data_IF_404941908807
#
_entry.id   IF_404941908807
#
_cell.length_a   1.000
_cell.length_b   1.000
_cell.length_c   1.000
_cell.angle_alpha   90.00
_cell.angle_beta   90.00
_cell.angle_gamma   90.00
#
_symmetry.space_group_name_H-M   'P 1'
#
loop_
_entity.id
_entity.type
_entity.pdbx_description
1 polymer ?
#
# COMPACT_ATOMS: atom_id res chain seq x y z
N UNK A 1 -1.97 -19.61 9.66
CA UNK A 1 -0.39 -19.71 9.71
C UNK A 1 -0.31 -18.55 9.98
N UNK A 2 0.73 -18.34 11.39
CA UNK A 2 0.91 -17.09 12.40
C UNK A 2 2.62 -16.79 11.88
N UNK A 3 2.90 -16.18 11.73
CA UNK A 3 4.21 -15.13 11.38
C UNK A 3 3.93 -14.05 12.27
N UNK A 4 5.32 -13.81 13.49
CA UNK A 4 5.53 -12.78 14.75
C UNK A 4 6.99 -12.77 14.46
N UNK A 5 7.48 -11.49 14.63
CA UNK A 5 8.63 -11.04 14.29
C UNK A 5 9.16 -10.49 15.62
N UNK A 6 8.42 -10.73 17.21
CA UNK A 6 8.75 -9.86 18.12
C UNK A 6 10.10 -10.23 18.73
N UNK A 7 10.38 -11.57 18.59
CA UNK A 7 11.58 -12.08 19.35
C UNK A 7 11.94 -13.24 18.04
N UNK A 8 13.09 -12.74 17.29
CA UNK A 8 13.60 -13.71 16.02
C UNK A 8 14.65 -13.75 16.99
N UNK A 9 15.53 -13.17 18.13
CA UNK A 9 16.77 -13.51 19.14
C UNK A 9 16.01 -14.77 19.47
N UNK A 10 15.01 -14.75 20.35
CA UNK A 10 14.74 -15.67 21.24
C UNK A 10 14.41 -17.38 20.82
N UNK A 11 13.59 -17.20 19.18
CA UNK A 11 13.40 -17.94 18.75
C UNK A 11 13.67 -18.99 17.86
N UNK A 12 14.89 -18.53 17.46
CA UNK A 12 15.74 -19.53 16.31
C UNK A 12 16.29 -20.93 17.14
N UNK A 13 16.37 -20.91 18.36
CA UNK A 13 16.64 -22.45 19.05
C UNK A 13 15.28 -22.93 19.47
N UNK A 14 13.91 -21.99 19.39
CA UNK A 14 12.86 -22.75 19.90
C UNK A 14 12.25 -23.12 18.34
N UNK A 15 11.78 -22.66 17.27
CA UNK A 15 11.64 -22.57 16.19
C UNK A 15 12.38 -24.62 15.19
N UNK A 16 13.14 -24.58 15.77
CA UNK A 16 13.94 -25.45 15.13
C UNK A 16 13.01 -26.81 15.86
N UNK A 17 12.79 -26.48 17.17
CA UNK A 17 12.19 -27.88 18.04
C UNK A 17 10.61 -27.90 17.76
N UNK A 18 10.30 -26.60 17.48
CA UNK A 18 8.46 -26.29 17.28
C UNK A 18 8.27 -25.97 16.20
N UNK A 19 9.01 -25.62 15.26
CA UNK A 19 8.48 -25.33 13.64
C UNK A 19 7.62 -26.66 13.24
N UNK A 20 7.94 -27.69 13.88
CA UNK A 20 7.24 -28.87 13.70
C UNK A 20 5.78 -29.34 14.43
N UNK A 21 6.17 -28.45 15.20
CA UNK A 21 4.96 -28.76 16.19
C UNK A 21 3.64 -27.81 15.59
N UNK A 22 4.23 -26.82 16.08
CA UNK A 22 3.06 -25.61 15.22
C UNK A 22 2.22 -25.93 14.09
N UNK A 23 3.27 -26.37 12.94
CA UNK A 23 2.50 -27.05 11.82
C UNK A 23 1.71 -27.66 11.72
N UNK A 24 2.44 -29.16 13.00
CA UNK A 24 1.48 -30.26 13.25
C UNK A 24 0.20 -29.96 14.08
N UNK A 25 0.14 -29.02 14.84
CA UNK A 25 -1.23 -28.61 15.54
C UNK A 25 -2.25 -27.79 14.53
N UNK A 26 -1.52 -27.11 13.59
CA UNK A 26 -2.73 -26.73 12.42
C UNK A 26 -3.13 -27.59 11.59
N UNK A 27 -2.78 -28.77 11.34
CA UNK A 27 -2.74 -30.04 10.49
C UNK A 27 -2.77 -31.67 11.11
N UNK A 28 -3.23 -31.26 12.67
CA UNK A 28 -3.01 -32.69 12.76
C UNK A 28 -4.29 -33.16 13.15
N UNK A 29 -5.63 -32.63 12.90
CA UNK A 29 -6.71 -33.25 13.32
C UNK A 29 -6.86 -34.57 12.40
N UNK A 30 -7.32 -35.38 13.11
CA UNK A 30 -7.39 -37.23 13.20
C UNK A 30 -8.75 -36.78 11.91
N UNK A 31 -8.79 -37.66 10.86
CA UNK A 31 -9.65 -37.61 9.68
C UNK A 31 -10.56 -37.93 10.47
N UNK A 32 -11.85 -37.39 9.71
CA UNK A 32 -13.45 -37.90 9.84
C UNK A 32 -14.02 -36.90 10.72
N UNK A 33 -13.81 -35.15 10.54
CA UNK A 33 -14.84 -34.69 10.37
C UNK A 33 -14.34 -33.41 9.96
N UNK A 34 -14.77 -32.51 8.85
CA UNK A 34 -14.51 -31.23 8.31
C UNK A 34 -14.07 -29.99 9.42
N UNK A 35 -12.84 -30.27 9.91
CA UNK A 35 -12.07 -29.23 11.05
C UNK A 35 -12.50 -28.12 10.49
N UNK A 36 -13.41 -27.54 10.41
CA UNK A 36 -13.77 -25.73 10.53
C UNK A 36 -13.07 -25.12 11.23
N UNK A 37 -11.33 -24.54 10.80
CA UNK A 37 -10.42 -23.29 11.40
C UNK A 37 -11.32 -22.26 11.85
N UNK A 38 -12.22 -22.82 12.86
CA UNK A 38 -12.69 -21.90 13.91
C UNK A 38 -11.75 -20.91 15.14
N UNK A 39 -11.36 -19.79 14.99
CA UNK A 39 -10.64 -19.15 15.96
C UNK A 39 -11.34 -18.34 16.80
N UNK A 40 -12.08 -18.78 17.74
CA UNK A 40 -13.23 -18.29 18.83
C UNK A 40 -12.21 -17.34 20.04
N UNK A 41 -12.95 -16.10 20.28
CA UNK A 41 -12.44 -15.29 21.69
C UNK A 41 -11.03 -14.64 21.70
N UNK A 42 -10.63 -15.27 22.61
CA UNK A 42 -8.81 -14.77 22.81
C UNK A 42 -8.05 -15.39 21.72
N UNK A 43 -8.39 -16.29 21.24
CA UNK A 43 -7.56 -16.80 20.22
C UNK A 43 -7.44 -16.54 19.23
N UNK A 44 -8.18 -15.68 18.45
CA UNK A 44 -8.48 -14.54 17.69
C UNK A 44 -7.16 -13.58 16.94
N UNK A 45 -6.44 -13.11 18.95
CA UNK A 45 -5.75 -12.29 18.90
C UNK A 45 -4.28 -12.55 18.69
N UNK A 46 -4.24 -13.89 18.67
CA UNK A 46 -2.80 -14.87 18.05
C UNK A 46 -2.43 -14.27 16.96
N UNK A 47 -3.28 -14.89 15.73
CA UNK A 47 -3.48 -14.41 13.98
C UNK A 47 -2.90 -13.04 13.99
N UNK A 48 -3.83 -12.33 14.40
CA UNK A 48 -3.69 -10.64 14.59
C UNK A 48 -2.59 -9.92 15.23
N UNK A 49 -1.81 -10.63 15.88
CA UNK A 49 -0.72 -9.84 16.39
C UNK A 49 0.44 -10.23 15.38
N UNK A 50 0.61 -11.47 14.15
CA UNK A 50 0.87 -11.57 13.37
C UNK A 50 1.40 -10.79 11.65
N UNK A 51 2.34 -11.01 11.19
CA UNK A 51 2.33 -9.42 10.06
C UNK A 51 1.73 -10.40 8.44
N UNK A 52 1.28 -11.83 8.56
CA UNK A 52 0.19 -11.88 7.61
C UNK A 52 -0.56 -13.27 7.96
N UNK A 53 -2.03 -12.78 7.79
CA UNK A 53 -2.97 -14.07 8.04
C UNK A 53 -3.59 -14.22 6.80
N UNK A 54 -3.38 -15.78 6.30
CA UNK A 54 -4.07 -16.66 5.45
C UNK A 54 -5.37 -17.41 5.93
N UNK A 55 -6.42 -17.06 5.54
CA UNK A 55 -7.75 -17.30 5.48
C UNK A 55 -8.12 -18.30 4.37
N UNK A 56 -8.56 -19.16 4.50
CA UNK A 56 -9.46 -20.44 3.60
C UNK A 56 -10.85 -20.15 3.51
N UNK A 57 -11.50 -20.25 2.05
CA UNK A 57 -12.80 -19.74 2.18
C UNK A 57 -13.51 -20.76 2.24
N UNK A 58 -14.49 -20.83 3.15
CA UNK A 58 -15.80 -21.52 3.08
C UNK A 58 -15.65 -22.73 4.64
N UNK A 59 -13.85 -22.75 5.04
CA UNK A 59 -13.41 -23.39 6.17
C UNK A 59 -12.76 -22.53 7.56
N UNK A 60 -12.46 -20.86 7.21
CA UNK A 60 -11.64 -20.68 8.27
C UNK A 60 -12.73 -19.07 8.60
N UNK A 61 -12.82 -19.51 10.18
CA UNK A 61 -13.55 -18.46 10.80
C UNK A 61 -13.05 -17.77 11.72
N UNK A 62 -12.96 -16.25 11.78
CA UNK A 62 -12.69 -15.75 13.08
C UNK A 62 -13.47 -14.82 13.25
N UNK A 63 -13.66 -14.98 15.06
CA UNK A 63 -14.58 -13.77 15.58
C UNK A 63 -14.61 -13.70 17.04
N UNK A 64 -14.15 -12.61 17.85
CA UNK A 64 -14.76 -12.83 19.11
C UNK A 64 -15.54 -13.12 19.71
N UNK A 65 -16.72 -13.07 19.54
CA UNK A 65 -18.04 -13.84 19.95
C UNK A 65 -18.91 -14.84 18.61
N UNK A 66 -19.28 -15.96 19.05
CA UNK A 66 -19.72 -16.43 17.67
C UNK A 66 -21.10 -16.42 17.75
N UNK A 67 -22.02 -16.66 16.32
CA UNK A 67 -23.50 -16.34 16.10
C UNK A 67 -24.20 -15.95 17.16
N UNK A 68 -24.81 -17.70 18.01
CA UNK A 68 -25.42 -17.80 19.15
C UNK A 68 -25.00 -16.43 20.23
N UNK A 69 -23.65 -16.13 20.60
CA UNK A 69 -23.96 -15.01 21.67
C UNK A 69 -24.02 -13.59 21.15
N UNK A 70 -23.53 -13.41 19.61
CA UNK A 70 -24.06 -11.98 19.19
C UNK A 70 -25.83 -12.24 18.94
N UNK A 71 -26.43 -13.06 18.29
CA UNK A 71 -27.84 -13.33 18.79
C UNK A 71 -28.16 -13.14 19.82
N UNK A 72 -27.66 -13.66 21.13
CA UNK A 72 -28.32 -13.61 22.54
C UNK A 72 -28.31 -11.77 23.25
N UNK A 73 -26.98 -11.78 22.51
CA UNK A 73 -26.65 -9.90 23.58
C UNK A 73 -27.41 -9.08 22.53
N UNK A 74 -27.31 -9.30 20.95
CA UNK A 74 -27.62 -7.64 20.03
C UNK A 74 -28.88 -8.06 19.47
N UNK A 75 -28.85 -9.23 19.46
CA UNK A 75 -30.81 -9.83 19.05
C UNK A 75 -29.77 -9.90 17.11
N UNK A 76 -28.87 -10.15 17.01
CA UNK A 76 -28.61 -10.13 15.22
C UNK A 76 -28.58 -11.04 14.57
N UNK A 77 -29.17 -11.65 14.27
CA UNK A 77 -29.22 -13.35 13.40
C UNK A 77 -28.13 -13.28 12.24
N UNK A 78 -27.06 -13.82 12.33
CA UNK A 78 -26.18 -13.74 11.67
C UNK A 78 -25.24 -15.38 11.31
N UNK A 79 -24.97 -15.36 10.08
CA UNK A 79 -24.05 -16.85 10.15
C UNK A 79 -22.91 -16.60 10.44
N UNK A 80 -22.04 -17.93 10.48
CA UNK A 80 -20.45 -18.10 10.71
C UNK A 80 -19.88 -17.10 9.36
N UNK A 81 -20.02 -17.42 7.96
CA UNK A 81 -19.33 -16.95 7.11
C UNK A 81 -19.94 -15.22 7.12
N UNK A 82 -20.85 -14.76 7.77
CA UNK A 82 -21.32 -13.34 7.54
C UNK A 82 -20.71 -12.51 8.66
N UNK A 83 -20.41 -13.61 9.67
CA UNK A 83 -19.37 -13.04 10.85
C UNK A 83 -18.07 -12.57 10.68
N UNK A 84 -17.60 -13.64 10.61
CA UNK A 84 -16.12 -13.53 10.58
C UNK A 84 -15.73 -14.76 9.76
N UNK A 85 -16.38 -15.09 7.95
CA UNK A 85 -15.87 -16.14 7.11
C UNK A 85 -14.34 -15.18 6.40
N UNK A 86 -13.63 -15.70 5.68
CA UNK A 86 -12.63 -15.02 4.90
C UNK A 86 -13.20 -14.16 4.23
N UNK A 87 -14.04 -14.09 3.39
CA UNK A 87 -14.73 -13.09 2.27
C UNK A 87 -14.86 -11.60 3.57
N UNK A 88 -15.61 -11.85 4.86
CA UNK A 88 -15.51 -10.55 5.74
C UNK A 88 -14.25 -10.02 5.96
N UNK A 89 -13.53 -11.30 6.33
CA UNK A 89 -11.96 -10.66 6.83
C UNK A 89 -10.90 -9.73 6.08
N UNK A 90 -10.79 -10.45 4.38
CA UNK A 90 -10.68 -9.70 3.00
C UNK A 90 -11.04 -8.61 2.64
N UNK A 91 -12.43 -8.57 2.48
CA UNK A 91 -13.21 -7.23 1.90
C UNK A 91 -13.64 -6.18 3.07
N UNK A 92 -14.03 -6.34 4.50
CA UNK A 92 -14.72 -5.38 5.62
C UNK A 92 -13.41 -5.03 6.34
N UNK A 93 -13.04 -6.04 7.33
CA UNK A 93 -12.16 -5.84 8.27
C UNK A 93 -10.60 -5.49 7.88
N UNK A 94 -10.23 -6.11 6.85
CA UNK A 94 -8.71 -5.88 6.48
C UNK A 94 -7.64 -6.99 7.33
N UNK A 95 -8.10 -8.04 8.00
CA UNK A 95 -7.86 -8.88 8.82
C UNK A 95 -7.10 -9.97 8.34
N UNK A 96 -7.72 -10.10 7.35
CA UNK A 96 -6.93 -11.44 6.26
C UNK A 96 -6.15 -10.60 5.02
N UNK A 97 -5.07 -10.75 5.18
CA UNK A 97 -4.11 -10.40 3.95
C UNK A 97 -4.08 -11.57 2.75
N UNK A 98 -4.27 -12.37 2.75
CA UNK A 98 -4.39 -13.66 2.10
C UNK A 98 -5.87 -14.38 1.66
N UNK A 99 -6.83 -14.79 1.02
CA UNK A 99 -7.26 -15.46 0.70
C UNK A 99 -6.75 -17.01 -0.07
N UNK A 100 -7.40 -18.19 0.12
CA UNK A 100 -7.23 -19.48 -0.93
C UNK A 100 -8.55 -20.19 -0.90
N UNK A 101 -8.72 -21.06 -2.04
CA UNK A 101 -9.96 -22.04 -2.48
C UNK A 101 -9.59 -23.07 -1.60
N UNK A 102 -7.83 -23.53 -1.79
CA UNK A 102 -7.85 -24.96 -1.54
C UNK A 102 -6.16 -24.67 -0.49
N UNK A 103 -6.41 -25.85 0.32
CA UNK A 103 -4.29 -25.76 1.29
C UNK A 103 -3.54 -25.73 0.33
N UNK A 104 -3.51 -26.19 -0.89
CA UNK A 104 -2.33 -26.47 -2.04
C UNK A 104 -2.02 -24.74 -2.48
N UNK A 105 -3.36 -24.55 -2.41
CA UNK A 105 -2.98 -22.79 -2.93
C UNK A 105 -2.70 -22.11 -2.02
N UNK A 106 -3.03 -22.66 -0.67
CA UNK A 106 -2.82 -21.32 0.60
C UNK A 106 -0.98 -21.80 0.85
N UNK A 107 -0.51 -23.17 0.85
CA UNK A 107 0.57 -23.34 0.74
C UNK A 107 1.58 -22.77 -0.68
N UNK A 108 1.25 -22.47 -1.52
CA UNK A 108 1.94 -22.07 -2.82
C UNK A 108 1.92 -20.74 -2.20
N UNK A 109 0.69 -19.78 -1.97
CA UNK A 109 0.49 -18.86 -1.49
C UNK A 109 2.22 -18.42 -0.80
N UNK A 110 1.69 -19.24 0.57
CA UNK A 110 3.09 -18.64 1.29
C UNK A 110 4.45 -18.74 1.23
N UNK A 111 4.89 -19.90 0.36
CA UNK A 111 6.22 -20.14 -0.07
C UNK A 111 6.59 -19.09 -0.92
N UNK A 112 5.53 -18.12 -2.10
CA UNK A 112 5.66 -17.25 -2.88
C UNK A 112 6.05 -15.97 -1.64
N UNK A 113 5.48 -16.02 -0.78
CA UNK A 113 5.44 -15.13 0.44
C UNK A 113 6.60 -14.53 0.80
N UNK A 114 7.52 -16.08 1.21
CA UNK A 114 8.63 -15.96 2.30
C UNK A 114 9.70 -16.01 1.16
N UNK A 115 9.54 -16.41 0.05
CA UNK A 115 10.68 -15.53 -1.70
C UNK A 115 10.44 -14.47 -1.25
N UNK A 116 10.02 -13.08 -1.13
CA UNK A 116 10.32 -11.74 -1.26
C UNK A 116 10.81 -11.34 0.31
N UNK A 117 10.46 -12.40 1.59
CA UNK A 117 11.31 -11.85 2.46
C UNK A 117 12.03 -12.55 3.28
N UNK A 118 13.52 -11.66 3.57
CA UNK A 118 14.55 -12.12 4.62
C UNK A 118 13.79 -13.35 5.78
N UNK A 119 15.00 -13.91 5.73
CA UNK A 119 15.01 -14.93 7.29
C UNK A 119 15.06 -14.50 8.55
N UNK A 120 15.12 -12.84 8.62
CA UNK A 120 15.67 -12.38 9.74
C UNK A 120 15.49 -10.92 9.23
N UNK A 121 15.09 -10.18 10.39
CA UNK A 121 15.18 -8.44 10.53
C UNK A 121 16.75 -7.70 10.25
N UNK A 122 18.06 -8.90 10.40
CA UNK A 122 19.50 -8.95 10.16
C UNK A 122 19.70 -8.51 8.28
N UNK A 123 19.07 -9.28 7.84
CA UNK A 123 19.50 -9.55 6.61
C UNK A 123 19.16 -8.84 5.72
N UNK A 124 19.50 -8.81 4.53
CA UNK A 124 18.79 -7.52 2.94
C UNK A 124 17.77 -8.32 2.34
N UNK A 125 17.15 -7.51 1.78
CA UNK A 125 16.04 -8.14 1.14
C UNK A 125 16.37 -8.88 -0.06
N UNK A 126 15.79 -10.44 -0.24
CA UNK A 126 16.17 -11.17 -0.55
C UNK A 126 16.80 -10.73 -2.15
N UNK A 127 17.24 -11.45 -2.77
CA UNK A 127 17.62 -11.56 -4.52
C UNK A 127 17.58 -12.99 -4.90
N UNK A 128 17.00 -12.74 -6.28
CA UNK A 128 17.06 -14.13 -6.96
C UNK A 128 17.61 -13.24 -8.58
N UNK A 129 17.75 -14.29 -9.10
CA UNK A 129 19.00 -14.15 -10.56
C UNK A 129 17.57 -13.61 -11.23
N UNK A 130 17.96 -12.87 -12.82
CA UNK A 130 16.75 -12.09 -12.95
C UNK A 130 17.33 -11.98 -14.38
N UNK A 131 16.57 -12.46 -15.32
CA UNK A 131 16.88 -12.78 -16.98
C UNK A 131 16.33 -11.01 -17.70
N UNK A 132 15.32 -10.34 -16.74
CA UNK A 132 14.71 -9.85 -17.36
C UNK A 132 15.80 -7.92 -17.57
N UNK A 133 15.92 -7.74 -18.84
CA UNK A 133 17.07 -6.57 -18.88
C UNK A 133 16.28 -5.43 -18.22
N UNK A 134 17.35 -5.04 -17.65
CA UNK A 134 17.30 -3.92 -16.55
C UNK A 134 17.35 -2.53 -17.39
N UNK A 135 17.08 -2.64 -18.88
CA UNK A 135 17.13 -1.47 -20.05
C UNK A 135 16.33 -1.40 -20.51
N UNK A 136 15.02 -2.77 -20.17
CA UNK A 136 14.10 -2.90 -21.30
C UNK A 136 13.36 -1.65 -21.17
N UNK A 137 12.58 -0.95 -22.29
CA UNK A 137 11.79 -0.12 -22.16
C UNK A 137 10.39 -0.44 -22.44
N UNK A 138 9.74 -0.17 -22.19
CA UNK A 138 7.96 0.27 -21.87
C UNK A 138 6.99 1.21 -22.73
N UNK A 139 7.19 1.23 -23.76
CA UNK A 139 6.45 2.26 -24.93
C UNK A 139 4.77 2.21 -24.41
N UNK A 140 4.26 1.48 -23.93
CA UNK A 140 2.92 1.71 -23.62
C UNK A 140 2.69 2.17 -22.29
N UNK A 141 3.68 2.40 -21.44
CA UNK A 141 3.51 3.54 -20.21
C UNK A 141 2.97 5.16 -20.98
N UNK A 142 3.66 5.16 -22.26
CA UNK A 142 3.93 6.78 -22.76
C UNK A 142 2.29 6.98 -22.73
N UNK A 143 1.18 6.45 -23.27
CA UNK A 143 0.14 6.74 -23.42
C UNK A 143 -1.08 6.02 -22.57
N UNK A 144 -0.11 5.27 -21.42
CA UNK A 144 -1.56 4.88 -20.53
C UNK A 144 -2.50 5.67 -19.68
N UNK A 145 -2.02 7.10 -19.59
CA UNK A 145 -1.78 8.52 -18.58
C UNK A 145 -3.08 8.68 -19.57
N UNK A 146 -4.79 8.53 -19.26
CA UNK A 146 -5.58 9.56 -20.43
C UNK A 146 -5.52 10.98 -19.82
N UNK A 147 -5.66 11.36 -21.71
CA UNK A 147 -6.09 13.01 -21.86
C UNK A 147 -6.50 13.55 -20.61
N UNK A 148 -7.90 13.27 -20.69
CA UNK A 148 -8.96 13.37 -19.49
C UNK A 148 -8.54 13.25 -18.13
N UNK A 149 -8.53 14.03 -17.03
CA UNK A 149 -7.79 14.11 -16.09
C UNK A 149 -9.11 13.22 -15.41
N UNK A 150 -9.93 13.38 -15.42
CA UNK A 150 -11.46 12.37 -14.93
C UNK A 150 -11.34 10.64 -15.41
N UNK A 151 -10.68 10.86 -16.31
CA UNK A 151 -10.84 9.34 -17.17
C UNK A 151 -9.55 8.54 -15.47
N UNK A 152 -10.36 7.13 -15.48
CA UNK A 152 -9.35 6.68 -14.30
C UNK A 152 -8.54 5.79 -15.37
N UNK A 153 -7.64 4.97 -15.19
CA UNK A 153 -6.44 3.93 -15.95
C UNK A 153 -6.02 3.10 -14.98
N UNK A 154 -5.83 1.60 -15.14
CA UNK A 154 -5.65 0.40 -14.31
C UNK A 154 -3.70 0.35 -13.56
N UNK A 155 -3.71 1.02 -12.94
CA UNK A 155 -2.42 0.92 -11.97
C UNK A 155 -1.37 -0.27 -11.80
N UNK A 156 -2.41 -1.59 -11.84
CA UNK A 156 -1.78 -2.53 -12.39
C UNK A 156 -0.94 -2.79 -13.83
N UNK A 157 -1.87 -2.19 -14.61
CA UNK A 157 -0.93 -2.28 -15.87
C UNK A 157 0.62 -1.49 -15.82
N UNK A 158 0.57 -0.59 -14.77
CA UNK A 158 1.71 0.43 -14.81
C UNK A 158 2.55 -0.88 -14.13
N UNK A 159 2.33 -1.44 -12.48
CA UNK A 159 3.14 -1.69 -11.89
C UNK A 159 3.61 -3.24 -12.55
N UNK A 160 3.00 -4.29 -13.52
CA UNK A 160 3.25 -5.07 -14.70
C UNK A 160 4.21 -4.97 -15.84
N UNK A 161 4.14 -3.62 -15.93
CA UNK A 161 5.03 -3.40 -17.06
C UNK A 161 6.44 -2.85 -16.61
N UNK A 162 7.06 -2.48 -15.16
CA UNK A 162 8.01 -1.86 -14.62
C UNK A 162 8.37 -3.38 -13.76
N UNK A 163 7.62 -4.24 -13.26
CA UNK A 163 8.92 -5.23 -12.82
C UNK A 163 8.91 -6.11 -13.03
N UNK A 164 9.72 -7.19 -12.28
CA UNK A 164 10.39 -7.97 -12.97
C UNK A 164 9.25 -9.24 -13.73
N UNK A 165 9.57 -9.42 -14.78
CA UNK A 165 8.27 -10.45 -15.47
C UNK A 165 6.99 -10.36 -15.35
N UNK A 166 6.81 -9.09 -14.71
CA UNK A 166 5.27 -9.22 -14.62
C UNK A 166 4.89 -9.70 -13.54
N UNK A 167 5.13 -9.75 -12.61
CA UNK A 167 5.39 -10.51 -11.12
C UNK A 167 5.36 -9.84 -10.05
N UNK A 168 3.97 -9.89 -9.69
CA UNK A 168 3.28 -8.90 -8.40
C UNK A 168 2.57 -9.59 -7.66
N UNK A 169 3.28 -9.84 -6.07
CA UNK A 169 2.26 -10.37 -5.07
C UNK A 169 1.29 -9.42 -4.17
N UNK A 170 0.30 -9.25 -4.50
CA UNK A 170 -0.67 -8.43 -4.14
C UNK A 170 -0.82 -8.78 -2.50
N UNK A 171 -1.38 -7.89 -1.34
CA UNK A 171 -1.73 -8.38 -0.71
C UNK A 171 -2.67 -7.37 0.14
N UNK A 172 -4.02 -8.25 0.81
CA UNK A 172 -5.13 -7.72 1.03
C UNK A 172 -5.38 -6.72 -0.22
N UNK A 173 -5.48 -7.55 -1.51
CA UNK A 173 -6.18 -6.93 -3.16
C UNK A 173 -7.75 -6.51 -2.50
N UNK A 174 -8.73 -7.49 -2.50
CA UNK A 174 -9.78 -6.95 -1.47
C UNK A 174 -10.19 -6.41 -0.95
N UNK A 175 -9.30 -5.52 0.45
CA UNK A 175 -9.85 -4.46 1.51
C UNK A 175 -8.90 -3.43 0.90
N UNK A 176 -9.74 -2.22 0.68
CA UNK A 176 -9.46 -0.75 0.66
C UNK A 176 -8.12 -1.07 -0.76
N UNK A 177 -9.35 -0.98 -2.03
CA UNK A 177 -9.01 -0.56 -3.18
C UNK A 177 -8.33 0.18 -3.79
N UNK A 178 -8.32 1.48 -3.27
CA UNK A 178 -7.86 2.43 -3.67
C UNK A 178 -6.71 2.56 -3.27
N UNK A 179 -6.08 1.95 -2.72
CA UNK A 179 -4.29 1.54 -2.52
C UNK A 179 -3.81 0.46 -2.67
N UNK A 180 -2.98 -0.11 -3.74
CA UNK A 180 -2.35 -1.13 -3.66
C UNK A 180 -0.99 -1.56 -3.20
N UNK A 181 -1.08 -2.49 -2.29
CA UNK A 181 0.39 -2.74 -1.88
C UNK A 181 1.00 -4.02 -1.87
N UNK A 182 1.55 -4.47 -1.98
CA UNK A 182 2.39 -6.01 -2.54
C UNK A 182 3.83 -5.77 -2.68
N UNK A 183 4.82 -7.04 -2.82
CA UNK A 183 5.53 -7.39 -3.25
C UNK A 183 6.29 -7.34 -4.68
N UNK A 184 7.04 -7.19 -5.38
CA UNK A 184 7.57 -7.46 -6.71
C UNK A 184 9.49 -7.25 -6.53
N UNK A 185 9.77 -7.64 -7.97
CA UNK A 185 11.20 -7.70 -8.18
C UNK A 185 11.47 -6.62 -8.66
N UNK A 186 13.00 -5.57 -8.74
CA UNK A 186 13.21 -5.13 -9.87
C UNK A 186 14.82 -5.37 -9.63
N UNK A 187 14.94 -5.92 -11.03
CA UNK A 187 16.58 -6.79 -11.06
C UNK A 187 16.73 -7.79 -10.12
N UNK A 188 16.29 -8.24 -9.68
CA UNK A 188 15.64 -9.78 -8.99
C UNK A 188 15.59 -9.30 -7.76
N UNK A 189 15.82 -8.07 -7.34
CA UNK A 189 15.94 -7.21 -5.76
C UNK A 189 14.35 -7.61 -5.05
N UNK A 190 14.19 -7.92 -4.24
CA UNK A 190 12.86 -7.77 -3.45
C UNK A 190 12.41 -6.39 -3.11
N UNK A 191 10.92 -5.45 -3.44
CA UNK A 191 10.67 -4.43 -3.10
C UNK A 191 9.41 -4.71 -2.59
N UNK A 192 8.91 -3.57 -1.74
CA UNK A 192 7.79 -3.23 -1.29
C UNK A 192 7.20 -2.59 -2.06
N UNK A 193 5.63 -2.60 -2.59
CA UNK A 193 5.26 -1.52 -3.98
C UNK A 193 3.80 -0.89 -2.78
N UNK A 194 3.89 0.37 -3.19
CA UNK A 194 2.91 0.72 -2.33
C UNK A 194 2.62 2.10 -3.73
N UNK A 195 0.89 1.61 -3.79
CA UNK A 195 0.59 2.44 -5.03
C UNK A 195 -0.84 2.86 -4.72
N UNK A 196 -1.47 4.45 -5.55
CA UNK A 196 -2.71 4.76 -5.45
C UNK A 196 -3.43 3.60 -6.94
N UNK A 197 -4.45 3.22 -6.98
CA UNK A 197 -5.64 2.69 -7.53
C UNK A 197 -6.51 3.87 -8.35
N UNK A 198 -6.40 4.39 -9.42
CA UNK A 198 -7.30 5.44 -10.13
C UNK A 198 -8.58 4.64 -10.50
N UNK A 199 -8.83 3.59 -10.53
CA UNK A 199 -9.93 2.74 -10.72
C UNK A 199 -11.17 2.82 -9.29
N UNK A 200 -10.58 2.92 -8.37
CA UNK A 200 -11.15 3.23 -6.78
C UNK A 200 -11.08 4.19 -6.44
N UNK A 201 -12.73 4.85 -6.35
CA UNK A 201 -12.35 6.42 -5.58
C UNK A 201 -11.38 7.15 -6.00
N UNK A 202 -11.27 7.04 -7.28
CA UNK A 202 -10.11 8.17 -7.89
C UNK A 202 -8.80 8.21 -7.46
N UNK A 203 -7.98 6.72 -6.48
CA UNK A 203 -7.09 6.94 -6.06
C UNK A 203 -6.85 7.39 -4.87
N UNK A 204 -8.46 8.50 -4.41
CA UNK A 204 -7.88 9.05 -3.06
C UNK A 204 -7.35 8.03 -1.80
N UNK A 205 -7.19 8.97 -0.54
CA UNK A 205 -6.96 8.37 0.66
C UNK A 205 -7.73 7.77 1.42
N UNK A 206 -8.25 7.00 2.24
CA UNK A 206 -9.36 7.35 3.26
C UNK A 206 -8.56 6.37 4.65
N UNK A 207 -9.57 6.40 5.60
CA UNK A 207 -9.22 6.13 6.76
C UNK A 207 -8.39 4.09 6.80
N UNK A 208 -9.15 3.61 5.54
CA UNK A 208 -8.94 2.05 5.24
C UNK A 208 -7.42 2.04 4.53
N UNK A 209 -7.38 2.65 3.73
CA UNK A 209 -5.84 2.77 2.52
C UNK A 209 -4.90 3.25 3.38
N UNK A 210 -5.14 4.27 4.12
CA UNK A 210 -4.20 4.91 5.30
C UNK A 210 -3.54 3.52 6.47
N UNK A 211 -4.20 3.38 6.96
CA UNK A 211 -4.44 2.03 7.70
C UNK A 211 -3.52 0.74 6.99
N UNK A 212 -3.72 0.56 5.78
CA UNK A 212 -3.37 -0.69 5.19
C UNK A 212 -1.89 0.07 4.33
N UNK A 213 -1.75 0.86 4.09
CA UNK A 213 -0.12 1.54 3.56
C UNK A 213 0.59 1.70 4.62
N UNK A 214 0.15 2.28 6.02
CA UNK A 214 1.05 2.39 6.82
C UNK A 214 1.68 1.26 7.24
N UNK A 215 0.95 0.14 7.73
CA UNK A 215 1.06 -1.14 8.16
C UNK A 215 2.12 -1.97 7.03
N UNK A 216 2.22 -2.19 5.89
CA UNK A 216 2.44 -2.45 4.79
C UNK A 216 4.24 -1.53 4.58
N UNK A 217 3.92 -0.35 4.99
CA UNK A 217 5.32 0.26 4.61
C UNK A 217 6.60 -0.23 5.95
N UNK A 218 5.44 0.03 7.38
CA UNK A 218 6.20 -0.27 8.62
C UNK A 218 6.59 -2.22 8.62
N UNK A 219 6.27 -2.61 7.99
CA UNK A 219 6.71 -4.53 7.54
C UNK A 219 7.74 -4.29 6.72
N UNK A 220 7.99 -3.68 5.74
CA UNK A 220 9.29 -3.49 4.42
C UNK A 220 10.07 -3.11 5.20
N UNK A 221 10.22 -1.47 6.11
CA UNK A 221 10.90 -0.97 7.16
C UNK A 221 11.91 -1.72 8.15
N UNK A 222 10.89 -2.85 8.87
CA UNK A 222 10.97 -3.61 9.90
C UNK A 222 12.15 -5.01 9.32
N UNK A 223 12.03 -5.23 8.17
CA UNK A 223 12.63 -6.34 7.02
C UNK A 223 13.62 -5.99 6.02
N UNK A 224 14.19 -4.99 5.84
CA UNK A 224 14.94 -4.10 4.94
C UNK A 224 14.37 -3.81 3.47
N UNK A 225 13.16 -3.76 3.42
CA UNK A 225 12.83 -4.07 2.11
C UNK A 225 12.50 -3.02 1.53
N UNK A 226 13.03 -2.22 0.84
CA UNK A 226 13.07 -0.88 -0.02
C UNK A 226 11.59 -0.94 -0.78
N UNK A 227 11.30 0.68 -0.77
CA UNK A 227 10.00 0.95 -0.88
C UNK A 227 10.06 1.84 -2.13
N UNK A 228 8.50 0.53 -3.26
CA UNK A 228 8.61 1.70 -4.59
C UNK A 228 7.21 2.35 -4.11
N UNK A 229 7.35 3.40 -4.20
CA UNK A 229 5.71 4.64 -4.79
C UNK A 229 5.42 5.05 -5.57
N UNK A 230 4.54 4.30 -6.15
CA UNK A 230 3.35 5.06 -7.35
C UNK A 230 1.91 5.66 -7.34
N UNK A 231 2.37 7.52 -7.36
CA UNK A 231 1.38 7.83 -6.98
C UNK A 231 0.48 8.67 -7.74
N UNK A 232 -0.95 8.37 -7.40
CA UNK A 232 -1.37 9.52 -8.38
C UNK A 232 -3.03 9.65 -7.17
N UNK A 233 -2.78 10.38 -6.54
CA UNK A 233 -3.44 10.66 -4.98
C UNK A 233 -4.45 12.04 -5.37
N UNK A 234 -5.37 12.25 -5.63
CA UNK A 234 -5.97 13.81 -5.46
C UNK A 234 -6.04 14.63 -4.35
N UNK A 235 -6.11 13.74 -3.64
CA UNK A 235 -6.29 13.97 -2.02
C UNK A 235 -6.53 12.54 -1.08
N UNK A 236 -7.31 13.17 0.00
CA UNK A 236 -8.13 12.58 0.90
C UNK A 236 -9.61 12.40 0.75
N UNK A 237 -10.02 11.47 1.30
CA UNK A 237 -11.63 11.38 0.71
C UNK A 237 -12.02 12.08 1.77
N UNK A 238 -13.37 13.55 1.74
CA UNK A 238 -14.02 14.56 2.06
C UNK A 238 -15.26 13.79 2.86
N UNK A 239 -15.55 14.37 4.22
CA UNK A 239 -16.92 14.17 4.22
C UNK A 239 -16.85 13.72 5.73
N UNK A 240 -17.79 13.93 6.36
CA UNK A 240 -18.00 13.76 7.82
C UNK A 240 -17.95 12.06 8.40
N UNK A 241 -18.28 11.00 7.41
CA UNK A 241 -18.05 9.70 7.81
C UNK A 241 -16.80 9.67 7.80
N UNK A 242 -15.87 9.96 6.91
CA UNK A 242 -14.04 10.13 7.40
C UNK A 242 -13.65 10.52 8.22
N UNK A 243 -14.10 11.89 8.61
CA UNK A 243 -13.83 12.76 9.51
C UNK A 243 -13.45 11.88 11.17
N UNK A 244 -15.29 11.62 11.42
CA UNK A 244 -15.85 10.86 11.94
C UNK A 244 -14.99 9.22 12.45
N UNK A 245 -14.81 8.50 11.39
CA UNK A 245 -13.80 7.77 11.37
C UNK A 245 -12.14 7.59 11.40
N UNK A 246 -11.98 9.14 11.78
CA UNK A 246 -10.81 9.26 12.09
C UNK A 246 -9.39 9.11 11.10
N UNK A 247 -9.96 9.94 9.71
CA UNK A 247 -9.49 9.99 8.53
C UNK A 247 -7.85 11.32 9.14
N UNK A 248 -7.71 11.90 9.70
CA UNK A 248 -6.77 12.76 10.26
C UNK A 248 -5.52 11.78 11.01
N UNK A 249 -6.07 10.83 11.99
CA UNK A 249 -5.09 9.96 12.37
C UNK A 249 -4.73 8.92 12.08
N UNK A 250 -5.54 8.13 10.84
CA UNK A 250 -5.28 7.15 10.29
C UNK A 250 -4.33 7.82 8.70
N UNK A 251 -4.76 9.40 8.64
CA UNK A 251 -3.55 9.64 7.47
C UNK A 251 -1.98 9.93 8.28
N UNK A 252 -2.05 10.48 9.45
CA UNK A 252 -1.06 10.77 10.13
C UNK A 252 -0.12 9.16 10.32
N UNK A 253 -1.14 8.24 10.33
CA UNK A 253 0.09 7.36 10.78
C UNK A 253 0.33 6.99 9.40
N UNK A 254 0.00 6.90 8.41
CA UNK A 254 1.24 6.95 6.63
C UNK A 254 1.83 7.25 6.76
N UNK A 255 1.67 8.95 7.41
CA UNK A 255 2.95 9.30 7.62
C UNK A 255 3.96 9.39 8.13
N UNK A 256 3.55 8.98 9.41
CA UNK A 256 4.39 8.11 10.36
C UNK A 256 5.34 7.56 9.89
N UNK A 257 4.55 5.86 9.22
CA UNK A 257 5.44 5.24 8.77
C UNK A 257 6.24 5.80 7.81
N UNK A 258 5.79 6.38 6.51
CA UNK A 258 7.22 7.31 5.44
C UNK A 258 8.31 7.69 6.55
N UNK A 259 7.76 8.64 7.61
CA UNK A 259 9.00 9.41 7.86
C UNK A 259 10.08 8.79 8.72
N UNK A 260 9.41 7.60 9.94
CA UNK A 260 10.23 6.77 9.67
C UNK A 260 11.09 5.63 9.36
N UNK A 261 10.55 5.40 8.54
CA UNK A 261 11.09 4.06 7.51
C UNK A 261 12.62 4.46 6.85
N UNK A 262 13.60 3.70 7.26
CA UNK A 262 15.22 3.55 6.97
C UNK A 262 15.59 2.97 5.79
N UNK A 263 14.64 2.36 5.18
CA UNK A 263 14.69 1.54 3.85
C UNK A 263 15.19 2.79 2.71
N UNK A 264 15.66 2.49 1.80
CA UNK A 264 15.40 2.77 0.24
C UNK A 264 14.00 3.08 -0.13
N UNK A 265 13.84 4.28 -0.24
CA UNK A 265 12.19 4.59 -0.63
C UNK A 265 12.31 5.76 -2.21
N UNK A 266 11.60 4.72 -3.15
CA UNK A 266 11.84 5.56 -4.47
C UNK A 266 10.85 5.51 -5.11
N UNK A 267 9.93 7.32 -5.28
CA UNK A 267 9.01 7.05 -5.37
C UNK A 267 8.51 8.10 -7.17
N UNK A 268 7.32 7.45 -7.65
CA UNK A 268 7.10 8.17 -8.61
C UNK A 268 5.62 8.70 -9.02
N UNK A 269 5.55 10.07 -8.85
CA UNK A 269 4.58 10.98 -9.56
C UNK A 269 3.92 10.64 -10.59
N UNK A 270 3.19 9.75 -11.17
CA UNK A 270 2.56 9.72 -12.70
C UNK A 270 1.74 10.48 -12.98
N UNK A 271 0.57 10.94 -12.06
CA UNK A 271 -0.33 11.99 -12.46
C UNK A 271 -0.66 13.11 -11.49
N UNK A 272 -1.35 12.72 -10.81
CA UNK A 272 -1.91 13.38 -9.70
C UNK A 272 -1.73 13.82 -8.04
N UNK A 273 -0.82 14.78 -7.72
CA UNK A 273 -0.35 14.44 -6.51
C UNK A 273 -0.61 16.12 -5.35
N UNK A 274 -1.96 15.81 -4.54
CA UNK A 274 -2.39 17.03 -4.27
C UNK A 274 -1.90 17.46 -2.60
N UNK A 275 -1.76 18.18 -2.01
CA UNK A 275 -1.65 18.98 -0.99
C UNK A 275 -1.57 17.70 0.58
N UNK A 276 -2.21 17.47 1.11
CA UNK A 276 -1.86 16.38 2.22
C UNK A 276 -1.37 15.19 1.69
N UNK A 277 -2.27 14.92 0.93
CA UNK A 277 -2.22 13.49 0.46
C UNK A 277 -1.01 12.92 -0.57
N UNK A 278 -0.31 14.29 -1.19
CA UNK A 278 1.26 14.05 -1.60
C UNK A 278 2.18 14.13 -0.38
N UNK A 279 1.90 14.43 0.87
CA UNK A 279 3.25 14.63 1.96
C UNK A 279 3.16 13.09 2.21
N UNK A 280 2.22 12.90 2.54
CA UNK A 280 1.65 11.27 2.93
C UNK A 280 2.47 10.02 2.18
N UNK A 281 2.42 10.01 0.40
CA UNK A 281 2.58 9.21 -0.12
C UNK A 281 4.25 9.13 -0.65
N UNK A 282 5.32 9.63 0.63
CA UNK A 282 6.70 9.05 0.15
C UNK A 282 7.33 10.66 -0.11
N UNK A 283 7.04 11.77 -0.18
CA UNK A 283 7.03 12.72 -0.65
C UNK A 283 9.20 13.19 -0.44
N UNK A 284 9.93 13.96 -1.25
CA UNK A 284 10.94 14.22 -1.05
C UNK A 284 11.01 15.14 0.47
N UNK A 285 10.23 16.13 0.83
CA UNK A 285 9.88 16.65 2.36
C UNK A 285 9.95 15.76 3.11
N UNK A 286 9.30 14.47 3.03
CA UNK A 286 8.88 13.17 4.16
C UNK A 286 10.40 12.47 4.30
N UNK A 287 11.45 12.86 3.82
CA UNK A 287 12.83 11.68 3.71
C UNK A 287 12.52 10.55 2.54
N UNK A 288 11.72 10.73 1.34
CA UNK A 288 11.70 10.34 0.37
C UNK A 288 13.28 10.32 -0.24
N UNK A 289 14.15 9.22 -0.90
CA UNK A 289 15.42 9.52 -1.04
C UNK A 289 15.58 9.88 -2.68
N UNK A 290 14.63 9.51 -3.68
CA UNK A 290 14.88 9.19 -5.32
C UNK A 290 13.07 9.59 -4.80
N UNK A 291 12.85 10.88 -5.97
CA UNK A 291 11.56 11.20 -6.03
C UNK A 291 11.64 11.43 -7.43
N UNK A 292 10.88 10.74 -8.66
CA UNK A 292 10.53 11.36 -9.69
C UNK A 292 9.07 11.63 -10.32
N UNK A 293 9.13 12.13 -11.22
CA UNK A 293 7.21 12.43 -11.84
C UNK A 293 7.49 12.15 -13.67
N UNK A 294 6.71 11.81 -13.96
CA UNK A 294 6.48 11.68 -15.18
C UNK A 294 6.03 13.18 -15.80
N UNK A 295 6.04 13.32 -17.27
CA UNK A 295 5.61 14.38 -17.45
C UNK A 295 4.23 15.58 -17.56
N UNK A 296 3.41 14.17 -17.01
CA UNK A 296 1.56 14.01 -16.85
C UNK A 296 1.96 14.08 -15.29
N UNK A 297 2.68 14.40 -14.78
CA UNK A 297 2.27 14.68 -12.76
C UNK A 297 1.83 16.47 -12.57
N UNK A 298 0.78 16.62 -11.90
CA UNK A 298 0.41 17.47 -11.14
C UNK A 298 1.15 17.67 -9.84
N UNK A 299 1.89 18.36 -9.49
CA UNK A 299 1.80 18.21 -7.73
C UNK A 299 1.71 20.09 -7.65
N UNK A 300 0.66 20.02 -6.67
CA UNK A 300 0.16 20.88 -6.03
C UNK A 300 -0.90 20.66 -4.80
N UNK A 301 -0.96 21.90 -4.00
CA UNK A 301 -1.62 22.04 -3.04
C UNK A 301 -2.83 21.66 -3.24
N UNK A 302 -3.44 21.77 -4.57
CA UNK A 302 -4.54 21.58 -4.95
C UNK A 302 -5.08 21.64 -6.53
N UNK A 303 -5.87 20.60 -6.99
CA UNK A 303 -6.21 20.30 -8.01
C UNK A 303 -6.71 22.25 -8.95
N UNK A 304 -6.55 22.30 -9.77
CA UNK A 304 -7.23 23.33 -10.64
C UNK A 304 -8.50 24.36 -10.57
N UNK A 305 -9.33 23.54 -10.36
CA UNK A 305 -10.91 23.54 -10.36
C UNK A 305 -11.03 23.95 -9.07
N UNK A 306 -10.53 23.78 -7.59
CA UNK A 306 -10.50 24.12 -6.87
C UNK A 306 -9.77 24.88 -6.49
N UNK A 307 -8.86 25.28 -6.60
CA UNK A 307 -7.63 26.47 -6.67
C UNK A 307 -8.70 27.53 -7.09
N UNK A 308 -9.24 27.76 -8.21
CA UNK A 308 -9.64 28.65 -8.84
C UNK A 308 -10.92 29.09 -7.93
N UNK A 309 -11.73 28.38 -7.54
CA UNK A 309 -13.10 28.58 -6.90
C UNK A 309 -12.40 29.23 -5.67
N UNK A 310 -11.36 28.67 -4.70
CA UNK A 310 -10.84 29.98 -4.05
C UNK A 310 -10.37 30.83 -3.66
N UNK A 311 -9.50 31.45 -5.30
CA UNK A 311 -8.71 32.22 -5.84
C UNK A 311 -9.52 33.39 -6.40
N UNK A 312 -10.48 33.08 -6.99
CA UNK A 312 -11.83 33.72 -7.96
C UNK A 312 -13.00 33.94 -7.89
N UNK A 313 -13.68 32.93 -6.59
CA UNK A 313 -14.87 32.94 -6.83
C UNK A 313 -15.58 34.55 -6.54
N UNK A 314 -14.67 35.09 -6.03
CA UNK A 314 -15.31 36.98 -5.48
C UNK A 314 -15.14 37.20 -7.26
N UNK A 315 -14.24 37.28 -7.60
CA UNK A 315 -14.43 38.03 -9.22
C UNK A 315 -15.58 37.35 -9.79
N UNK A 316 -15.56 36.27 -10.20
CA UNK A 316 -16.27 35.15 -11.45
C UNK A 316 -17.84 35.91 -10.81
N UNK A 317 -18.58 36.18 -9.95
CA UNK A 317 -19.37 36.53 -9.37
C UNK A 317 -19.83 38.45 -10.13
N UNK A 318 -18.96 38.82 -10.54
CA UNK A 318 -18.79 40.06 -11.33
C UNK A 318 -19.02 40.31 -12.91
N UNK A 319 -18.38 38.76 -13.72
CA UNK A 319 -18.47 38.28 -14.87
C UNK A 319 -19.87 38.07 -15.41
N UNK A 320 -20.00 38.53 -16.85
CA UNK A 320 -20.77 38.75 -17.83
C UNK A 320 -20.97 36.97 -17.40
N UNK A 321 -20.36 35.98 -17.58
CA UNK A 321 -20.63 34.33 -17.43
C UNK A 321 -19.30 33.91 -16.67
N UNK A 322 -19.64 33.57 -15.71
CA UNK A 322 -18.91 33.11 -13.90
C UNK A 322 -18.34 31.89 -14.71
N UNK A 323 -18.86 30.52 -15.11
CA UNK A 323 -18.65 29.57 -15.64
C UNK A 323 -16.99 29.30 -16.84
N UNK A 324 -17.26 30.40 -17.55
CA UNK A 324 -16.22 30.51 -18.45
C UNK A 324 -14.64 31.15 -18.27
N UNK A 325 -15.44 32.39 -16.75
CA UNK A 325 -14.09 32.71 -16.60
C UNK A 325 -13.30 32.11 -15.42
N UNK A 326 -14.01 30.70 -14.85
CA UNK A 326 -13.42 29.93 -14.15
C UNK A 326 -12.62 29.01 -14.70
N UNK A 327 -12.98 28.49 -16.12
CA UNK A 327 -12.26 27.40 -16.47
C UNK A 327 -11.76 28.35 -17.78
N UNK A 328 -11.04 29.39 -17.76
CA UNK A 328 -10.42 30.16 -18.54
C UNK A 328 -8.92 30.28 -17.09
N UNK A 329 -9.70 30.51 -15.78
CA UNK A 329 -8.88 30.68 -14.93
C UNK A 329 -7.90 29.66 -14.37
N UNK A 330 -8.85 28.43 -14.75
CA UNK A 330 -8.35 26.87 -14.06
C UNK A 330 -6.99 26.71 -15.30
N UNK A 331 -7.29 26.80 -16.57
CA UNK A 331 -6.26 26.34 -17.51
C UNK A 331 -5.31 27.52 -17.64
N UNK A 332 -5.46 28.18 -16.69
CA UNK A 332 -4.19 29.34 -16.66
C UNK A 332 -3.32 28.79 -15.05
N UNK A 333 -3.77 28.24 -14.25
CA UNK A 333 -3.42 28.07 -13.07
C UNK A 333 -3.26 26.36 -13.51
N UNK A 334 -3.42 25.63 -14.13
CA UNK A 334 -2.84 24.43 -14.40
C UNK A 334 -2.09 24.27 -15.11
N UNK A 335 -1.73 25.00 -15.98
CA UNK A 335 -0.05 25.30 -16.96
C UNK A 335 0.67 25.74 -16.25
N UNK A 336 0.60 26.69 -15.06
CA UNK A 336 1.37 27.88 -14.14
C UNK A 336 1.96 26.56 -13.30
N UNK A 337 0.77 26.08 -12.54
CA UNK A 337 1.37 25.38 -11.27
C UNK A 337 1.25 24.54 -10.74
N UNK A 338 0.23 23.27 -11.71
CA UNK A 338 -0.39 21.89 -11.57
C UNK A 338 0.77 21.08 -13.10
N UNK A 339 1.77 21.41 -12.74
CA UNK A 339 3.36 20.63 -13.44
C UNK A 339 3.89 19.96 -12.81
N UNK A 340 5.12 19.37 -13.27
CA UNK A 340 6.13 18.60 -12.72
C UNK A 340 7.33 19.85 -11.84
N UNK A 341 7.39 20.38 -13.24
CA UNK A 341 8.78 21.15 -13.22
C UNK A 341 9.08 22.47 -12.24
N UNK A 342 7.57 22.84 -11.49
CA UNK A 342 7.83 23.54 -10.51
C UNK A 342 8.04 22.75 -9.22
N UNK A 343 8.18 21.36 -9.28
CA UNK A 343 8.18 20.93 -8.07
C UNK A 343 10.05 20.98 -8.00
N UNK A 344 10.43 20.74 -9.56
CA UNK A 344 11.84 20.50 -9.85
C UNK A 344 12.35 21.48 -9.38
N UNK A 345 11.95 22.71 -10.00
CA UNK A 345 12.55 24.07 -9.83
C UNK A 345 13.02 24.15 -7.95
N UNK A 346 12.27 23.79 -7.27
CA UNK A 346 12.43 24.07 -5.60
C UNK A 346 12.98 22.65 -5.22
N UNK A 347 13.29 21.42 -5.85
CA UNK A 347 14.25 20.22 -5.59
C UNK A 347 12.98 19.41 -4.70
N UNK A 348 11.53 19.90 -5.22
CA UNK A 348 10.84 18.66 -4.82
C UNK A 348 10.46 17.55 -5.69
N UNK A 349 11.40 17.34 -6.71
CA UNK A 349 11.42 15.79 -7.19
C UNK A 349 13.06 15.91 -7.94
N UNK A 350 13.61 15.10 -7.95
CA UNK A 350 14.86 14.78 -8.27
C UNK A 350 15.03 15.02 -10.20
N UNK A 351 13.62 14.47 -10.47
CA UNK A 351 14.11 14.47 -12.07
C UNK A 351 12.39 14.14 -12.76
N UNK A 352 12.42 14.59 -13.99
CA UNK A 352 11.33 14.62 -15.19
C UNK A 352 11.79 13.63 -16.20
N UNK A 353 11.09 11.98 -16.05
CA UNK A 353 11.34 10.92 -16.81
C UNK A 353 10.09 10.45 -17.54
N UNK A 354 11.20 10.15 -18.37
CA UNK A 354 10.04 9.73 -19.81
C UNK A 354 9.13 8.28 -19.10
N UNK A 355 7.96 8.01 -19.24
CA UNK A 355 7.18 7.11 -18.69
C UNK A 355 7.88 5.48 -18.85
N UNK A 356 8.16 5.16 -20.46
CA UNK A 356 8.58 3.86 -20.79
C UNK A 356 10.29 4.16 -20.15
N UNK A 357 10.88 4.62 -19.59
CA UNK A 357 12.14 4.31 -18.42
C UNK A 357 12.17 4.26 -16.82
N UNK A 358 11.10 4.23 -16.35
CA UNK A 358 10.20 4.08 -14.89
C UNK A 358 11.20 2.59 -14.38
N UNK A 359 11.15 1.63 -15.15
CA UNK A 359 12.05 0.73 -14.95
C UNK A 359 13.45 0.59 -14.22
N UNK A 360 13.96 1.25 -15.45
CA UNK A 360 15.60 1.56 -15.95
C UNK A 360 15.79 2.30 -14.38
N UNK A 361 15.26 3.43 -14.24
CA UNK A 361 15.13 4.57 -13.26
C UNK A 361 14.56 4.10 -11.96
N UNK A 362 13.92 3.53 -11.75
CA UNK A 362 13.83 2.59 -10.37
C UNK A 362 15.14 1.61 -10.08
N UNK A 363 15.25 0.76 -11.07
CA UNK A 363 16.29 -0.24 -10.41
C UNK A 363 18.03 0.91 -10.53
N UNK A 364 18.20 2.04 -11.26
CA UNK A 364 19.42 2.55 -11.16
C UNK A 364 18.84 3.59 -9.65
N UNK A 365 18.20 3.68 -9.07
CA UNK A 365 17.53 4.09 -8.29
C UNK A 365 17.90 3.89 -6.67
N UNK A 366 17.48 1.87 -7.09
CA UNK A 366 18.05 1.16 -6.10
C UNK A 366 18.89 0.76 -5.94
N UNK A 367 19.82 0.97 -6.86
CA UNK A 367 21.34 0.31 -6.98
C UNK A 367 22.15 1.85 -6.78
N UNK A 368 21.74 2.92 -6.53
CA UNK A 368 22.65 3.78 -5.65
C UNK A 368 22.08 4.10 -4.31
N UNK A 369 20.78 3.76 -4.13
CA UNK A 369 20.75 3.64 -2.39
C UNK A 369 21.34 2.38 -1.89
N UNK A 370 21.89 1.02 -2.47
CA UNK A 370 21.97 0.02 -1.76
C UNK A 370 23.13 0.55 -0.68
N UNK A 371 23.80 1.14 -0.53
CA UNK A 371 24.17 1.15 0.31
C UNK A 371 24.01 2.31 1.73
N UNK A 372 22.71 3.19 1.63
CA UNK A 372 21.77 3.56 2.15
C UNK A 372 22.14 3.00 3.85
N UNK A 373 22.44 4.12 4.61
CA UNK A 373 22.37 3.66 6.17
C UNK A 373 21.85 4.95 6.67
N UNK A 374 20.70 4.53 7.36
CA UNK A 374 20.00 5.57 7.70
C UNK A 374 19.41 4.68 8.99
N UNK A 375 19.67 6.01 10.97
CA UNK A 375 19.19 5.37 11.94
C UNK A 375 18.03 6.33 12.27
N UNK A 376 17.30 6.02 13.09
CA UNK A 376 16.81 7.29 13.70
C UNK A 376 17.20 7.09 15.52
N UNK A 377 16.58 8.36 16.24
CA UNK A 377 17.54 8.39 17.46
C UNK A 377 16.77 7.41 18.34
N UNK A 378 17.72 7.14 19.20
CA UNK A 378 17.54 6.11 19.91
C UNK A 378 16.10 6.18 21.02
N UNK A 379 14.95 5.44 20.99
CA UNK A 379 13.80 5.43 21.73
C UNK A 379 13.38 3.85 22.03
N UNK A 380 13.04 3.73 23.62
CA UNK A 380 12.16 2.30 23.77
C UNK A 380 11.15 1.53 22.71
N UNK A 381 10.77 2.37 21.89
CA UNK A 381 9.33 2.16 20.93
C UNK A 381 9.24 3.54 19.98
N UNK A 382 8.73 3.19 18.94
CA UNK A 382 7.95 4.56 17.82
C UNK A 382 6.62 4.90 18.90
N UNK A 383 6.31 5.94 18.76
CA UNK A 383 4.37 6.70 19.66
C UNK A 383 3.44 6.57 17.66
N UNK A 384 3.80 5.38 17.06
CA UNK A 384 2.61 5.26 16.15
C UNK A 384 1.61 5.80 16.81
N UNK A 385 0.98 7.42 15.84
CA UNK A 385 -0.80 6.73 15.67
C UNK A 385 -1.51 5.62 15.93
N UNK A 386 -2.37 5.20 16.59
CA UNK A 386 -2.83 3.61 17.17
C UNK A 386 -4.47 4.31 16.32
#
# INVERSE_FOLDING_TARGET
>A
MVFNNRNALYEKKRFRKQGHSVLRDCFAGNQQKELQNILLGGAVYSPALTDFTLMMEGTSYMFLTGPKVVKTVTGEDVSQENLGGASVHSTKSGVTHFTAQTEEEGLALIRKLLSYIPQNNLEEAPYVDCTDPIDRLEDSLNDIIPDSPTKPYDMYEVIGAIVDNGEFLEIQKDYAKNIIIGFARFNGQSVGIVANQPKYLAGVLDSNASRKGARFVRFCDAFNIPIVSLVDVPGFLPGTGQEYNGVILHGAKLLYAYGEATVPKVTITLRKSYGGSHIVMSCKQLRGDMNYAWPTAEIAVMGGAGAVEVLYAREAKDQENPAQFLAEKEAEYTKLFANPYNAAKYGYIDDVIEPRNTRFRVIRALQQLQTKKLSNPAKKHGNIPL
#
